data_IF_131526174848
#
_entry.id   IF_131526174848
#
_cell.length_a   1.000
_cell.length_b   1.000
_cell.length_c   1.000
_cell.angle_alpha   90.00
_cell.angle_beta   90.00
_cell.angle_gamma   90.00
#
_symmetry.space_group_name_H-M   'P 1'
#
loop_
_entity.id
_entity.type
_entity.pdbx_description
1 polymer ?
#
# COMPACT_ATOMS: atom_id res chain seq x y z
N UNK A 1 -12.41 -16.43 17.14
CA UNK A 1 -12.38 -15.61 16.10
C UNK A 1 -12.04 -16.22 14.61
N UNK A 2 -12.98 -15.88 13.80
CA UNK A 2 -12.44 -16.69 12.62
C UNK A 2 -11.27 -15.93 11.31
N UNK A 3 -10.60 -17.03 11.02
CA UNK A 3 -8.81 -16.76 9.66
C UNK A 3 -9.82 -16.37 8.54
N UNK A 4 -9.53 -15.52 7.91
CA UNK A 4 -10.00 -15.72 6.40
C UNK A 4 -9.28 -16.12 5.95
N UNK A 5 -8.83 -17.68 5.80
CA UNK A 5 -7.57 -18.05 4.77
C UNK A 5 -7.86 -18.03 3.24
N UNK A 6 -9.06 -17.69 2.51
CA UNK A 6 -9.33 -17.85 1.33
C UNK A 6 -9.32 -16.49 0.85
N UNK A 7 -9.00 -15.41 1.49
CA UNK A 7 -9.21 -13.76 1.38
C UNK A 7 -7.60 -13.78 0.83
N UNK A 8 -7.15 -13.89 -0.86
CA UNK A 8 -6.16 -13.28 -0.94
C UNK A 8 -5.68 -12.11 -1.71
N UNK A 9 -7.11 -11.47 -2.01
CA UNK A 9 -6.85 -10.10 -2.68
C UNK A 9 -8.19 -9.04 -1.51
N UNK A 10 -7.36 -7.71 -1.52
CA UNK A 10 -7.83 -7.18 -0.59
C UNK A 10 -7.91 -5.77 -0.76
N UNK A 11 -8.96 -5.01 -1.40
CA UNK A 11 -9.20 -3.21 -1.31
C UNK A 11 -9.81 -2.75 -0.88
N UNK A 12 -9.30 -1.53 0.02
CA UNK A 12 -9.48 -0.69 1.12
C UNK A 12 -9.57 0.26 0.43
N UNK A 13 -9.89 0.50 -0.36
CA UNK A 13 -9.36 2.41 -1.53
C UNK A 13 -10.97 2.63 -1.21
N UNK A 14 -11.23 4.20 -0.75
CA UNK A 14 -12.22 4.41 -0.41
C UNK A 14 -12.12 6.16 0.01
N UNK A 15 -12.85 7.10 -0.05
CA UNK A 15 -13.01 8.58 0.32
C UNK A 15 -13.68 8.56 1.76
N UNK A 16 -12.80 8.43 2.54
CA UNK A 16 -12.97 8.45 3.89
C UNK A 16 -13.10 9.58 4.81
N UNK A 17 -14.03 10.65 5.50
CA UNK A 17 -13.70 11.58 6.04
C UNK A 17 -12.81 11.21 7.66
N UNK A 18 -12.34 12.27 8.07
CA UNK A 18 -11.35 12.31 9.22
C UNK A 18 -11.76 11.19 10.43
N UNK A 19 -12.83 11.10 10.83
CA UNK A 19 -13.58 10.25 12.16
C UNK A 19 -14.02 8.51 11.09
N UNK A 20 -13.72 8.61 10.02
CA UNK A 20 -14.12 7.26 9.68
C UNK A 20 -12.49 7.02 9.01
N UNK A 21 -11.65 7.37 8.92
CA UNK A 21 -10.34 7.15 8.62
C UNK A 21 -9.47 6.22 9.81
N UNK A 22 -9.80 6.96 11.59
CA UNK A 22 -9.52 5.97 12.00
C UNK A 22 -9.88 4.81 12.50
N UNK A 23 -11.55 4.86 11.87
CA UNK A 23 -12.15 3.60 12.05
C UNK A 23 -11.93 2.83 11.16
N UNK A 24 -11.34 3.08 10.02
CA UNK A 24 -10.81 2.81 8.50
C UNK A 24 -9.13 1.71 9.35
N UNK A 25 -8.58 2.69 9.82
CA UNK A 25 -7.02 1.59 10.12
C UNK A 25 -7.64 1.12 11.10
N UNK A 26 -8.32 0.92 11.89
CA UNK A 26 -8.57 -0.27 12.85
C UNK A 26 -8.95 -1.85 11.97
N UNK A 27 -9.95 -1.60 11.15
CA UNK A 27 -10.69 -1.93 9.80
C UNK A 27 -9.28 -3.00 8.97
N UNK A 28 -8.47 -1.91 8.55
CA UNK A 28 -7.77 -2.99 7.65
C UNK A 28 -6.58 -3.13 8.26
N UNK A 29 -6.23 -2.85 9.41
CA UNK A 29 -5.43 -3.61 10.36
C UNK A 29 -5.55 -4.99 10.30
N UNK A 30 -7.40 -5.44 11.34
CA UNK A 30 -7.93 -6.50 11.30
C UNK A 30 -8.13 -7.08 10.19
N UNK A 31 -8.67 -6.77 9.30
CA UNK A 31 -8.61 -7.23 7.98
C UNK A 31 -7.09 -8.08 7.18
N UNK A 32 -6.08 -7.61 7.70
CA UNK A 32 -4.64 -7.95 6.93
C UNK A 32 -4.50 -8.95 7.99
N UNK A 33 -4.80 -9.03 9.62
CA UNK A 33 -4.07 -9.59 10.78
C UNK A 33 -5.04 -10.77 9.88
N UNK A 34 -6.29 -11.22 9.91
CA UNK A 34 -7.19 -12.63 9.81
C UNK A 34 -6.61 -12.88 8.71
N UNK A 35 -6.10 -12.21 7.39
CA UNK A 35 -5.80 -13.25 6.32
C UNK A 35 -4.42 -13.40 5.69
N UNK A 36 -4.17 -14.76 6.13
CA UNK A 36 -2.59 -15.13 6.30
C UNK A 36 -2.23 -15.81 5.05
N UNK A 37 -2.82 -15.50 4.06
CA UNK A 37 -2.93 -16.23 2.22
C UNK A 37 -2.97 -14.54 1.48
N UNK A 38 -3.30 -13.44 2.37
CA UNK A 38 -3.00 -12.32 1.52
C UNK A 38 -1.76 -11.95 0.36
N UNK A 39 -2.17 -11.96 -0.84
CA UNK A 39 -1.28 -12.07 -2.12
C UNK A 39 -1.49 -10.51 -2.62
N UNK A 40 -2.48 -9.91 -2.40
CA UNK A 40 -2.84 -8.66 -3.55
C UNK A 40 -3.53 -7.38 -2.24
N UNK A 41 -2.67 -6.36 -2.37
CA UNK A 41 -3.30 -5.40 -1.53
C UNK A 41 -3.44 -4.05 -2.71
N UNK A 42 -4.60 -3.50 -2.24
CA UNK A 42 -4.52 -2.05 -2.97
C UNK A 42 -4.75 -1.51 -1.45
N UNK A 43 -4.43 -0.37 -1.51
CA UNK A 43 -4.79 0.84 -0.20
C UNK A 43 -4.44 2.37 -1.13
N UNK A 44 -5.22 3.44 -0.23
CA UNK A 44 -4.77 4.51 -0.41
C UNK A 44 -3.28 4.65 0.30
N UNK A 45 -3.24 5.94 -0.50
CA UNK A 45 -1.75 6.75 0.00
C UNK A 45 -2.18 7.37 1.30
N UNK A 46 -2.76 7.10 1.90
CA UNK A 46 -3.14 7.58 3.35
C UNK A 46 -2.61 6.51 4.32
N UNK A 47 -2.64 5.36 3.82
CA UNK A 47 -2.54 3.90 4.64
C UNK A 47 -1.09 3.55 5.04
N UNK A 48 -0.67 3.95 4.22
CA UNK A 48 0.80 3.97 3.60
C UNK A 48 1.19 3.84 5.34
N UNK A 49 1.20 4.11 6.08
CA UNK A 49 1.97 4.04 7.78
C UNK A 49 1.37 2.92 8.24
N UNK A 50 0.03 2.59 8.32
CA UNK A 50 -0.46 1.31 8.95
C UNK A 50 0.09 0.33 8.27
N UNK A 51 0.12 0.08 6.82
CA UNK A 51 0.81 -1.10 6.22
C UNK A 51 1.70 -0.90 6.26
N UNK A 52 2.56 0.18 6.24
CA UNK A 52 4.83 -0.35 6.60
C UNK A 52 4.53 -1.07 8.63
N UNK A 53 3.76 -0.77 9.51
CA UNK A 53 3.75 -1.42 10.91
C UNK A 53 3.79 -2.59 10.39
N UNK A 54 2.25 -3.00 9.68
CA UNK A 54 2.26 -4.11 9.25
C UNK A 54 3.18 -5.10 8.52
N UNK A 55 3.70 -4.61 7.90
CA UNK A 55 5.07 -5.08 7.04
C UNK A 55 5.91 -5.37 7.97
N UNK A 56 6.25 -4.57 9.00
CA UNK A 56 7.57 -4.67 10.22
C UNK A 56 7.50 -5.64 10.89
N UNK A 57 5.97 -6.27 11.21
CA UNK A 57 5.18 -7.32 11.77
C UNK A 57 5.31 -8.62 11.03
N UNK A 58 5.89 -8.73 10.03
CA UNK A 58 5.96 -9.91 9.33
C UNK A 58 4.73 -10.34 8.82
N UNK A 59 3.21 -9.47 8.83
CA UNK A 59 2.11 -9.99 8.19
C UNK A 59 1.82 -10.13 7.13
N UNK A 60 2.58 -9.16 6.05
CA UNK A 60 2.82 -8.98 4.73
C UNK A 60 4.02 -9.74 3.98
N UNK A 61 4.94 -10.49 4.60
CA UNK A 61 6.15 -11.10 4.19
C UNK A 61 5.72 -11.80 2.31
N UNK A 62 4.61 -12.43 2.32
CA UNK A 62 3.94 -13.21 1.04
C UNK A 62 3.27 -12.26 0.31
N UNK A 63 3.28 -10.77 -0.03
CA UNK A 63 2.52 -10.35 -0.06
C UNK A 63 3.24 -10.11 -1.61
N UNK A 64 2.83 -10.35 -2.53
CA UNK A 64 3.11 -10.00 -4.08
C UNK A 64 2.98 -8.68 -4.91
N UNK A 65 1.87 -8.52 -4.83
CA UNK A 65 1.03 -7.38 -5.39
C UNK A 65 0.49 -6.12 -4.06
N UNK A 66 0.87 -4.58 -4.65
CA UNK A 66 0.62 -3.61 -4.12
C UNK A 66 0.37 -3.02 -5.36
N UNK A 67 -1.21 -2.23 -4.63
CA UNK A 67 -1.37 -1.03 -5.50
C UNK A 67 -1.47 0.15 -4.53
N UNK A 68 -1.08 1.52 -5.07
CA UNK A 68 -1.17 2.41 -4.05
C UNK A 68 -1.93 3.33 -4.84
N UNK A 69 -2.67 4.48 -4.32
CA UNK A 69 -3.94 4.72 -5.24
C UNK A 69 -3.66 6.13 -4.34
N UNK A 70 -3.33 7.48 -5.19
CA UNK A 70 -3.49 8.84 -4.76
C UNK A 70 -4.25 9.22 -4.63
N UNK A 71 -5.10 10.11 -4.23
CA UNK A 71 -6.21 11.08 -4.04
C UNK A 71 -5.80 12.30 -4.94
N UNK A 72 -4.79 12.18 -5.42
CA UNK A 72 -4.28 13.13 -6.37
C UNK A 72 -4.50 12.68 -8.03
N UNK A 73 -5.30 12.48 -7.92
CA UNK A 73 -6.10 12.07 -9.59
C UNK A 73 -6.94 13.00 -9.75
N UNK A 74 -7.33 13.57 -8.77
CA UNK A 74 -8.24 14.75 -9.09
C UNK A 74 -8.22 16.32 -7.84
N UNK A 75 -6.92 16.77 -7.31
CA UNK A 75 -6.20 17.52 -6.41
C UNK A 75 -4.86 17.81 -6.67
N UNK A 76 -4.69 19.17 -6.98
CA UNK A 76 -3.47 19.76 -7.95
C UNK A 76 -2.01 19.74 -6.61
N UNK A 77 -1.97 18.42 -5.38
CA UNK A 77 -1.24 18.86 -4.69
C UNK A 77 -0.16 18.01 -4.61
N UNK A 78 0.79 18.32 -5.75
CA UNK A 78 2.40 18.04 -5.56
C UNK A 78 2.99 17.86 -4.24
N UNK A 79 2.35 16.76 -3.23
CA UNK A 79 3.11 16.31 -1.72
C UNK A 79 4.61 15.92 -1.85
N UNK A 80 5.29 16.53 -2.07
CA UNK A 80 6.83 16.40 -0.91
C UNK A 80 7.10 14.57 -1.06
N UNK A 81 7.64 13.95 -2.04
CA UNK A 81 7.97 12.23 -1.60
C UNK A 81 8.37 12.19 -0.73
N UNK A 82 9.66 13.38 0.11
CA UNK A 82 10.01 12.75 1.43
C UNK A 82 9.08 12.73 2.55
N UNK A 83 7.72 13.32 2.14
CA UNK A 83 6.42 12.95 3.50
C UNK A 83 6.32 11.91 3.39
N UNK A 84 5.87 11.06 2.31
CA UNK A 84 5.68 9.77 2.22
C UNK A 84 6.28 8.66 1.96
N UNK A 85 6.16 7.59 3.38
CA UNK A 85 7.54 6.72 3.12
C UNK A 85 6.70 4.96 2.28
N UNK A 86 6.46 5.22 0.81
CA UNK A 86 6.07 4.56 -0.06
C UNK A 86 7.43 3.90 -0.49
N UNK A 87 8.63 4.23 -0.45
CA UNK A 87 9.93 3.99 -0.81
C UNK A 87 10.58 2.79 0.19
N UNK A 88 10.54 3.16 1.26
CA UNK A 88 10.72 2.24 2.49
C UNK A 88 9.75 1.29 2.72
N UNK A 89 8.51 1.48 2.42
CA UNK A 89 7.32 0.20 2.58
C UNK A 89 7.38 -0.52 1.66
N UNK A 90 8.27 -0.35 0.47
CA UNK A 90 8.00 -1.14 -1.13
C UNK A 90 9.31 -1.99 -0.55
N UNK A 91 10.71 -1.46 0.22
CA UNK A 91 11.71 -1.87 0.41
C UNK A 91 12.01 -3.38 1.61
N UNK A 92 10.69 -2.66 2.52
CA UNK A 92 10.58 -3.76 3.16
C UNK A 92 9.60 -5.22 3.30
N UNK A 93 8.89 -4.79 2.09
CA UNK A 93 8.18 -5.96 1.68
C UNK A 93 8.94 -7.25 0.67
N UNK A 94 9.65 -8.48 1.48
CA UNK A 94 10.75 -8.95 0.79
C UNK A 94 9.80 -10.11 -0.75
N UNK A 95 8.41 -10.46 -0.70
CA UNK A 95 7.98 -10.93 -1.68
C UNK A 95 7.27 -10.14 -2.64
N UNK A 96 7.34 -8.97 -2.92
CA UNK A 96 6.93 -8.11 -3.50
C UNK A 96 7.09 -8.42 -4.96
N UNK A 97 6.54 -8.37 -6.25
CA UNK A 97 7.10 -8.68 -7.57
C UNK A 97 6.18 -7.55 -8.39
N UNK A 98 5.01 -6.97 -8.26
CA UNK A 98 4.51 -5.97 -8.72
C UNK A 98 4.44 -4.66 -7.62
N UNK A 99 4.39 -3.54 -8.51
CA UNK A 99 3.62 -2.48 -7.50
C UNK A 99 2.62 -1.90 -8.85
N UNK A 100 1.87 -1.18 -8.73
CA UNK A 100 1.09 -0.25 -9.13
C UNK A 100 0.49 0.80 -8.74
N UNK A 101 0.75 1.86 -9.28
CA UNK A 101 0.66 3.69 -8.79
C UNK A 101 -0.02 4.25 -9.75
N UNK A 102 -1.01 4.47 -9.01
CA UNK A 102 -2.05 5.23 -9.34
C UNK A 102 -1.90 6.58 -8.84
N UNK A 103 -0.80 7.30 -8.90
CA UNK A 103 0.03 8.50 -8.38
C UNK A 103 -0.43 9.89 -9.69
N UNK A 104 0.14 11.04 -9.01
CA UNK A 104 0.86 11.94 -10.10
C UNK A 104 2.23 11.19 -10.66
N UNK A 105 1.84 11.68 -11.83
CA UNK A 105 3.05 11.28 -13.34
C UNK A 105 4.47 11.07 -12.52
N UNK A 106 4.84 12.65 -12.63
CA UNK A 106 6.27 12.90 -11.78
C UNK A 106 6.51 12.30 -10.65
N UNK A 107 5.66 11.99 -9.68
CA UNK A 107 5.47 10.97 -8.24
C UNK A 107 6.09 9.40 -8.71
N UNK A 108 5.10 9.38 -9.84
CA UNK A 108 5.55 7.49 -10.44
C UNK A 108 7.26 7.73 -10.99
N UNK A 109 7.30 8.73 -11.62
CA UNK A 109 8.40 8.70 -12.02
C UNK A 109 9.90 9.04 -11.55
N UNK A 110 9.90 9.41 -10.34
CA UNK A 110 10.66 9.83 -9.04
C UNK A 110 10.75 8.38 -8.72
N UNK A 111 9.85 7.52 -8.00
CA UNK A 111 9.53 6.44 -7.45
C UNK A 111 10.43 5.79 -8.11
N UNK A 112 10.11 5.37 -9.84
CA UNK A 112 11.04 4.29 -10.58
C UNK A 112 12.45 5.01 -10.70
N UNK A 113 12.92 5.85 -10.73
CA UNK A 113 14.46 6.67 -10.67
C UNK A 113 14.86 5.80 -9.79
N UNK A 114 14.17 6.17 -7.99
CA UNK A 114 14.82 5.90 -6.88
C UNK A 114 15.02 4.54 -6.66
N UNK A 115 13.94 4.00 -6.90
CA UNK A 115 13.90 2.38 -6.64
C UNK A 115 15.01 1.46 -7.43
N UNK A 116 15.37 0.78 -6.51
CA UNK A 116 16.60 -0.19 -7.48
C UNK A 116 16.33 -1.69 -7.61
N UNK A 117 15.61 -1.79 -7.15
CA UNK A 117 14.79 -3.80 -6.96
C UNK A 117 14.66 -3.91 -8.48
N UNK A 118 15.38 -5.00 -9.27
CA UNK A 118 15.07 -4.94 -10.36
C UNK A 118 13.99 -5.88 -10.88
N UNK A 119 13.51 -6.88 -9.78
CA UNK A 119 12.64 -7.74 -10.05
C UNK A 119 11.60 -7.12 -9.99
N UNK A 120 10.88 -5.79 -9.27
CA UNK A 120 9.99 -5.37 -9.41
C UNK A 120 9.01 -4.33 -10.64
N UNK A 121 8.36 -5.20 -10.94
CA UNK A 121 7.76 -4.58 -11.48
C UNK A 121 6.57 -3.30 -11.49
N UNK A 122 7.24 -2.00 -12.26
CA UNK A 122 6.47 -0.89 -11.45
C UNK A 122 5.29 -0.27 -12.38
N UNK A 123 3.78 -0.58 -12.55
CA UNK A 123 2.68 -0.10 -13.69
C UNK A 123 2.44 1.28 -12.98
N UNK A 124 2.52 2.18 -14.38
CA UNK A 124 2.15 3.81 -14.07
C UNK A 124 1.09 3.86 -15.08
#
# INVERSE_FOLDING_TARGET
MKIMTKLTTLSCYGQFGIEDFVKHKTLLNWLIIYSPNLDSLEISRRDTPVVKQLVESGKLDKLKSLTVIGEDYCLSWVGDLHKYPIIPLVNSLPSLQTLVLYLHPHTCAELKRTYKKTSLKVIN
#
